data_IF_208235061521
#
_entry.id   IF_208235061521
#
_cell.length_a   1.000
_cell.length_b   1.000
_cell.length_c   1.000
_cell.angle_alpha   90.00
_cell.angle_beta   90.00
_cell.angle_gamma   90.00
#
_symmetry.space_group_name_H-M   'P 1'
#
loop_
_entity.id
_entity.type
_entity.pdbx_description
1 polymer ?
#
# COMPACT_ATOMS: atom_id res chain seq x y z
N UNK A 1 19.49 -1.33 27.03
CA UNK A 1 20.22 -1.44 28.38
C UNK A 1 19.21 -1.22 29.70
N UNK A 2 18.37 -0.02 29.76
CA UNK A 2 17.16 0.79 30.76
C UNK A 2 16.31 -0.40 30.53
N UNK A 3 15.39 -0.71 29.47
CA UNK A 3 14.50 -1.75 29.16
C UNK A 3 14.55 -2.83 30.00
N UNK A 4 16.03 -3.72 29.84
CA UNK A 4 16.56 -5.02 30.49
C UNK A 4 16.37 -4.69 32.12
N UNK A 5 16.97 -3.13 32.72
CA UNK A 5 17.36 -3.04 34.23
C UNK A 5 16.07 -3.11 34.51
N UNK A 6 14.57 -2.75 33.86
CA UNK A 6 13.69 -2.68 33.92
C UNK A 6 12.62 -4.06 34.06
N UNK A 7 13.06 -4.77 33.86
CA UNK A 7 12.31 -6.28 33.28
C UNK A 7 11.67 -6.31 32.34
N UNK A 8 11.56 -5.27 31.27
CA UNK A 8 10.82 -5.09 29.94
C UNK A 8 11.39 -5.63 28.98
N UNK A 9 10.35 -6.84 28.53
CA UNK A 9 10.83 -6.88 26.90
C UNK A 9 11.60 -6.36 25.83
N UNK A 10 11.84 -6.71 24.78
CA UNK A 10 12.13 -5.61 24.02
C UNK A 10 10.98 -5.69 23.00
N UNK A 11 11.00 -4.73 22.18
CA UNK A 11 9.92 -3.83 21.70
C UNK A 11 9.52 -5.17 20.42
N UNK A 12 8.13 -5.22 20.40
CA UNK A 12 7.15 -6.37 19.95
C UNK A 12 7.38 -6.11 18.05
N UNK A 13 8.08 -4.74 17.83
CA UNK A 13 8.03 -4.52 16.41
C UNK A 13 8.95 -3.05 16.21
N UNK A 14 9.80 -2.65 15.46
CA UNK A 14 10.35 -1.52 15.18
C UNK A 14 10.57 -1.39 13.78
N UNK A 15 10.53 0.22 13.22
CA UNK A 15 10.37 0.52 11.58
C UNK A 15 11.36 1.73 12.34
N UNK A 16 12.54 1.83 10.63
CA UNK A 16 13.51 3.14 10.78
C UNK A 16 13.18 3.05 9.31
N UNK A 17 12.74 4.84 9.32
CA UNK A 17 12.72 4.84 7.64
C UNK A 17 13.62 5.98 7.47
N UNK A 18 14.12 6.25 6.16
CA UNK A 18 14.83 7.42 5.87
C UNK A 18 14.14 8.72 5.19
N UNK A 19 12.79 9.19 5.47
CA UNK A 19 12.04 9.77 4.12
C UNK A 19 12.58 10.45 3.28
N UNK A 20 12.71 10.51 2.16
CA UNK A 20 13.52 11.69 1.13
C UNK A 20 14.99 10.51 0.80
N UNK A 21 14.66 9.21 1.14
CA UNK A 21 16.32 8.53 0.45
C UNK A 21 15.61 6.88 0.25
N UNK A 22 14.59 6.92 -0.29
CA UNK A 22 14.07 5.73 -1.31
C UNK A 22 13.21 4.63 -0.04
N UNK A 23 13.05 4.99 1.15
CA UNK A 23 12.33 4.09 2.46
C UNK A 23 11.14 3.77 1.75
N UNK A 24 10.52 4.76 0.99
CA UNK A 24 9.35 4.19 0.89
C UNK A 24 9.14 3.71 -0.72
N UNK A 25 9.86 4.57 -1.52
CA UNK A 25 9.94 3.51 -3.15
C UNK A 25 10.82 2.64 -3.47
N UNK A 26 11.42 2.26 -2.64
CA UNK A 26 12.28 0.83 -2.80
C UNK A 26 14.10 1.24 -3.50
N UNK A 27 14.35 -0.27 -4.28
CA UNK A 27 15.51 0.06 -4.60
C UNK A 27 15.33 1.01 -5.97
N UNK A 28 14.51 1.21 -6.56
CA UNK A 28 14.33 1.46 -8.09
C UNK A 28 13.67 3.09 -8.28
N UNK A 29 14.28 4.05 -7.15
CA UNK A 29 14.29 5.12 -7.03
C UNK A 29 16.14 5.75 -7.14
N UNK A 30 16.46 6.32 -8.36
CA UNK A 30 17.66 6.67 -8.57
C UNK A 30 18.14 8.42 -7.71
N UNK A 31 17.62 8.28 -7.10
CA UNK A 31 17.86 10.01 -6.53
C UNK A 31 18.95 9.71 -5.49
N UNK A 32 20.31 9.92 -6.09
CA UNK A 32 21.38 9.42 -5.03
C UNK A 32 22.03 10.63 -4.49
N UNK A 33 21.22 12.04 -4.48
CA UNK A 33 21.88 13.13 -4.26
C UNK A 33 21.02 14.02 -3.09
N UNK A 34 20.02 13.09 -2.24
CA UNK A 34 19.44 13.98 -1.59
C UNK A 34 19.60 14.80 -0.59
N UNK A 35 19.75 16.07 -0.34
CA UNK A 35 20.19 17.09 0.83
C UNK A 35 19.77 17.01 1.95
N UNK A 36 18.10 16.89 1.86
CA UNK A 36 17.59 16.41 2.89
C UNK A 36 16.62 15.55 3.37
N UNK A 37 17.10 14.76 4.33
CA UNK A 37 16.57 13.72 4.56
C UNK A 37 15.43 13.88 6.03
N UNK A 38 14.21 13.20 6.20
CA UNK A 38 13.43 12.88 7.44
C UNK A 38 13.91 11.26 8.34
N UNK A 39 14.31 11.39 8.90
CA UNK A 39 14.75 10.36 9.97
C UNK A 39 13.52 9.45 10.91
N UNK A 40 12.52 8.70 10.51
CA UNK A 40 11.22 8.35 11.14
C UNK A 40 11.67 7.38 11.83
N UNK A 41 11.74 6.87 13.00
CA UNK A 41 11.62 5.90 14.05
C UNK A 41 9.94 5.76 14.33
N UNK A 42 10.55 4.51 14.58
CA UNK A 42 8.94 4.09 14.95
C UNK A 42 8.86 2.35 16.07
N UNK A 43 8.21 2.16 17.19
CA UNK A 43 8.10 1.16 18.18
C UNK A 43 6.78 0.82 18.28
N UNK A 44 6.72 -0.54 18.83
CA UNK A 44 5.17 -1.16 19.31
C UNK A 44 5.85 -2.24 20.55
N UNK A 45 5.01 -1.91 21.76
CA UNK A 45 5.22 -2.70 22.28
C UNK A 45 3.76 -2.78 23.32
N UNK A 46 3.50 -3.82 24.26
CA UNK A 46 2.76 -4.44 25.25
C UNK A 46 2.38 -3.35 26.16
N UNK A 47 3.92 -3.20 26.25
CA UNK A 47 4.23 -1.82 28.09
C UNK A 47 4.35 -0.41 27.41
N UNK A 48 3.47 -0.22 27.55
CA UNK A 48 3.59 1.79 27.28
C UNK A 48 5.12 2.32 27.95
N UNK A 49 5.47 1.62 28.91
CA UNK A 49 7.12 2.28 28.95
C UNK A 49 7.60 2.22 28.61
N UNK A 50 7.50 0.79 27.66
CA UNK A 50 9.09 0.50 26.88
C UNK A 50 8.55 1.80 25.58
N UNK A 51 7.77 2.54 25.40
CA UNK A 51 7.53 3.35 24.16
C UNK A 51 7.93 4.45 25.27
N UNK A 52 7.57 4.93 26.13
CA UNK A 52 7.87 6.32 27.03
C UNK A 52 9.49 5.97 26.78
N UNK A 53 10.29 5.25 27.21
CA UNK A 53 11.45 5.04 27.49
C UNK A 53 12.87 5.41 26.49
N UNK A 54 11.61 4.63 25.17
CA UNK A 54 12.29 5.28 23.63
C UNK A 54 12.47 6.16 23.27
N UNK A 55 11.08 7.35 23.69
CA UNK A 55 10.63 8.15 23.11
C UNK A 55 11.84 9.51 24.51
N UNK A 56 12.12 9.24 25.72
CA UNK A 56 12.68 10.10 26.67
C UNK A 56 14.00 10.01 25.74
N UNK A 57 14.73 8.64 25.43
CA UNK A 57 15.98 8.92 25.40
C UNK A 57 16.75 9.03 24.14
N UNK A 58 15.52 9.43 23.11
CA UNK A 58 15.53 9.57 21.51
C UNK A 58 16.03 11.12 21.80
N UNK A 59 15.66 12.20 22.79
CA UNK A 59 16.03 13.03 22.91
C UNK A 59 17.70 13.43 23.14
N UNK A 60 18.48 12.47 23.36
CA UNK A 60 19.54 12.88 23.37
C UNK A 60 20.12 12.52 21.94
N UNK A 61 19.67 12.00 21.06
CA UNK A 61 20.08 11.55 19.75
C UNK A 61 20.15 13.60 19.04
N UNK A 62 19.70 14.16 19.35
CA UNK A 62 19.54 15.88 18.89
C UNK A 62 21.48 16.40 19.04
N UNK A 63 22.08 15.95 20.49
CA UNK A 63 23.74 16.25 20.38
C UNK A 63 24.09 15.45 20.59
N UNK A 64 23.92 13.96 19.95
CA UNK A 64 24.87 13.13 20.09
C UNK A 64 25.02 12.34 18.33
N UNK A 65 24.21 12.78 17.28
CA UNK A 65 24.31 13.07 15.93
C UNK A 65 25.85 14.20 15.47
N UNK A 66 25.74 13.82 14.00
CA UNK A 66 26.37 14.68 13.30
C UNK A 66 25.93 16.00 13.32
N UNK A 67 26.25 17.16 13.22
CA UNK A 67 26.17 18.45 13.00
C UNK A 67 25.37 18.22 11.52
N UNK A 68 24.27 19.26 11.79
CA UNK A 68 22.82 19.24 11.21
C UNK A 68 21.50 18.39 11.00
N UNK A 69 21.51 17.87 12.18
CA UNK A 69 20.23 17.43 12.37
C UNK A 69 19.23 18.40 13.11
N UNK A 70 18.06 18.79 12.49
CA UNK A 70 17.05 19.64 13.26
C UNK A 70 15.77 19.16 13.41
N UNK A 71 15.20 19.16 14.29
CA UNK A 71 14.06 18.60 14.38
C UNK A 71 12.68 19.21 14.41
N UNK A 72 11.14 18.47 13.81
CA UNK A 72 10.41 19.43 13.92
C UNK A 72 9.95 20.01 14.96
N UNK A 73 9.31 21.32 14.97
CA UNK A 73 8.91 21.94 16.08
C UNK A 73 7.33 21.14 16.92
N UNK A 74 7.95 21.31 18.24
CA UNK A 74 6.67 20.27 18.62
C UNK A 74 6.69 19.86 20.27
N UNK A 75 5.91 19.26 20.90
CA UNK A 75 5.95 18.52 22.60
C UNK A 75 6.57 16.95 22.14
N UNK A 76 7.33 16.66 22.97
CA UNK A 76 7.63 15.10 22.93
C UNK A 76 6.60 14.69 22.43
N UNK A 77 6.96 13.50 21.55
CA UNK A 77 5.25 12.45 21.09
C UNK A 77 5.04 11.86 22.80
N UNK A 78 3.66 11.28 22.09
CA UNK A 78 3.23 10.03 23.32
C UNK A 78 3.07 8.91 22.84
N UNK A 79 3.57 7.93 23.91
CA UNK A 79 2.62 6.23 23.28
C UNK A 79 1.16 7.03 22.80
N UNK A 80 0.34 6.01 22.21
CA UNK A 80 -0.68 5.89 21.79
C UNK A 80 -0.96 4.24 21.67
N UNK A 81 -2.58 3.81 21.89
CA UNK A 81 -2.96 2.61 21.72
C UNK A 81 -2.69 2.22 20.03
N UNK A 82 -2.53 1.11 19.80
CA UNK A 82 -2.34 0.57 18.53
C UNK A 82 -3.93 0.62 18.35
N UNK A 83 -4.85 0.78 17.10
CA UNK A 83 -6.15 0.76 16.94
C UNK A 83 -5.84 -0.55 15.51
N UNK A 84 -6.63 -1.90 15.85
CA UNK A 84 -6.68 -2.66 14.34
C UNK A 84 -8.15 -2.78 13.99
N UNK A 85 -8.01 -2.97 12.42
CA UNK A 85 -9.33 -2.92 12.03
C UNK A 85 -9.68 -4.20 11.66
N UNK A 86 -11.05 -4.70 12.53
CA UNK A 86 -11.24 -6.04 11.98
C UNK A 86 -12.53 -6.66 11.39
N UNK A 87 -12.22 -7.26 10.45
CA UNK A 87 -13.28 -7.17 9.46
C UNK A 87 -14.37 -8.50 9.30
N UNK A 88 -15.77 -8.38 9.36
CA UNK A 88 -15.93 -9.92 9.56
C UNK A 88 -17.17 -9.87 8.92
N UNK A 89 -18.01 -11.13 8.08
CA UNK A 89 -18.93 -11.08 7.41
C UNK A 89 -20.15 -11.12 8.33
N UNK A 90 -21.45 -10.54 8.02
CA UNK A 90 -22.64 -11.19 8.81
C UNK A 90 -23.49 -10.75 8.06
N UNK A 91 -24.56 -11.78 8.27
CA UNK A 91 -26.07 -11.62 7.55
C UNK A 91 -26.58 -10.95 7.64
N UNK A 92 -27.39 -10.56 5.97
CA UNK A 92 -27.98 -9.07 5.93
C UNK A 92 -29.31 -9.17 6.69
N UNK A 93 -29.96 -9.96 6.92
CA UNK A 93 -31.18 -9.79 7.94
C UNK A 93 -30.57 -9.67 9.75
N UNK A 94 -29.57 -9.61 9.88
CA UNK A 94 -29.13 -8.91 11.18
C UNK A 94 -28.53 -7.50 11.19
N UNK A 95 -28.57 -7.07 9.97
CA UNK A 95 -28.57 -5.28 9.95
C UNK A 95 -29.86 -4.74 9.65
N UNK A 96 -30.04 -4.39 10.59
CA UNK A 96 -31.30 -2.51 10.45
C UNK A 96 -31.03 -1.95 9.22
N UNK A 97 -31.86 -1.51 8.44
CA UNK A 97 -31.50 -0.50 7.36
C UNK A 97 -32.63 0.38 7.29
N UNK A 98 -32.41 1.32 7.86
CA UNK A 98 -33.41 2.49 8.08
C UNK A 98 -33.15 3.82 6.73
N UNK A 99 -34.15 4.80 6.53
CA UNK A 99 -34.13 5.37 6.12
C UNK A 99 -34.37 6.93 6.37
N UNK A 100 -33.76 7.86 7.28
CA UNK A 100 -34.13 8.71 7.35
C UNK A 100 -33.59 10.04 6.43
N UNK A 101 -35.07 10.64 6.05
CA UNK A 101 -35.14 11.91 5.55
C UNK A 101 -35.37 13.10 6.39
N UNK A 102 -34.54 13.51 7.33
CA UNK A 102 -34.92 14.30 8.31
C UNK A 102 -36.06 14.49 9.04
N UNK A 103 -37.21 14.21 8.21
CA UNK A 103 -38.27 14.39 8.94
C UNK A 103 -38.99 12.69 9.84
N UNK A 104 -38.41 11.78 9.19
CA UNK A 104 -39.23 10.57 9.43
C UNK A 104 -37.92 9.35 8.99
N UNK A 105 -38.17 8.48 10.68
CA UNK A 105 -37.36 6.97 9.63
C UNK A 105 -37.91 6.06 9.48
N UNK A 106 -37.95 5.38 8.31
CA UNK A 106 -38.48 4.21 7.64
C UNK A 106 -37.54 3.33 7.65
N UNK A 107 -37.68 2.13 8.38
CA UNK A 107 -37.37 0.61 8.51
C UNK A 107 -37.30 0.22 7.22
N UNK A 108 -36.11 -0.50 6.36
CA UNK A 108 -36.26 -1.04 5.30
C UNK A 108 -36.12 -2.71 5.18
N UNK A 109 -37.47 -3.34 5.19
CA UNK A 109 -36.90 -4.72 5.20
C UNK A 109 -36.27 -5.41 3.45
N UNK A 110 -34.99 -5.68 4.08
CA UNK A 110 -34.41 -6.07 3.19
C UNK A 110 -34.22 -7.38 2.70
N UNK A 111 -34.86 -7.89 1.49
CA UNK A 111 -35.30 -9.15 1.07
C UNK A 111 -34.40 -10.52 1.39
N UNK A 112 -34.61 -11.71 1.64
CA UNK A 112 -33.74 -12.86 1.80
C UNK A 112 -32.67 -12.37 0.31
N UNK A 113 -31.78 -12.54 0.08
CA UNK A 113 -31.04 -12.81 -1.05
C UNK A 113 -30.48 -14.02 -1.45
N UNK A 114 -31.20 -14.49 -2.48
CA UNK A 114 -30.89 -16.04 -3.26
C UNK A 114 -29.13 -16.28 -2.90
N UNK A 115 -28.94 -17.91 -2.59
CA UNK A 115 -27.44 -18.45 -2.84
C UNK A 115 -26.49 -17.87 -3.30
N UNK A 116 -25.91 -16.79 -3.80
CA UNK A 116 -25.03 -16.48 -4.63
C UNK A 116 -23.82 -17.20 -5.03
N UNK A 117 -24.16 -17.74 -6.09
CA UNK A 117 -22.99 -18.93 -6.53
C UNK A 117 -21.92 -18.45 -6.86
N UNK A 118 -20.65 -18.30 -6.23
CA UNK A 118 -19.66 -17.53 -6.81
C UNK A 118 -18.43 -17.93 -7.52
N UNK A 119 -18.89 -19.52 -7.96
CA UNK A 119 -18.40 -20.38 -9.25
C UNK A 119 -19.32 -19.36 -10.61
N UNK A 120 -20.47 -19.03 -10.56
CA UNK A 120 -20.91 -18.68 -11.42
C UNK A 120 -20.11 -16.89 -11.89
N UNK A 121 -19.56 -16.85 -11.43
CA UNK A 121 -18.57 -15.52 -11.72
C UNK A 121 -17.58 -15.66 -13.15
N UNK A 122 -17.60 -15.46 -14.61
CA UNK A 122 -16.82 -15.27 -14.99
C UNK A 122 -15.76 -14.59 -15.02
N UNK A 123 -14.74 -15.27 -15.00
CA UNK A 123 -13.21 -14.47 -14.85
C UNK A 123 -12.84 -13.94 -16.23
N UNK A 124 -12.50 -12.41 -15.86
CA UNK A 124 -12.18 -12.08 -17.70
C UNK A 124 -10.64 -12.40 -17.47
N UNK A 125 -10.58 -12.53 -19.03
CA UNK A 125 -8.83 -12.69 -19.43
C UNK A 125 -8.55 -11.97 -20.07
N UNK A 126 -6.68 -11.81 -19.63
CA UNK A 126 -6.02 -10.87 -20.56
C UNK A 126 -6.42 -10.74 -21.82
N UNK A 127 -6.40 -9.86 -22.51
CA UNK A 127 -6.63 -9.55 -24.21
C UNK A 127 -5.66 -10.12 -24.99
N UNK A 128 -5.75 -10.86 -26.32
CA UNK A 128 -4.42 -11.53 -26.26
C UNK A 128 -3.34 -10.27 -26.70
N UNK A 129 -2.38 -10.54 -26.92
CA UNK A 129 -0.89 -9.85 -27.12
C UNK A 129 -0.38 -10.50 -28.51
N UNK A 130 -0.19 -10.16 -29.47
CA UNK A 130 0.83 -10.77 -30.77
C UNK A 130 1.98 -9.96 -30.79
N UNK A 131 2.91 -10.42 -30.36
CA UNK A 131 4.31 -9.95 -30.26
C UNK A 131 5.19 -10.37 -31.29
N UNK A 132 4.73 -11.44 -32.37
CA UNK A 132 5.60 -11.61 -33.10
C UNK A 132 6.10 -10.53 -34.27
N UNK A 133 7.75 -10.69 -34.26
CA UNK A 133 8.30 -9.78 -34.87
C UNK A 133 8.08 -8.27 -34.38
N UNK A 134 7.60 -7.86 -33.51
CA UNK A 134 7.76 -6.15 -33.05
C UNK A 134 9.02 -5.93 -31.92
N UNK A 135 9.24 -4.81 -32.74
CA UNK A 135 10.32 -3.93 -31.89
C UNK A 135 9.85 -3.56 -30.44
N UNK A 136 10.10 -3.97 -29.38
CA UNK A 136 10.24 -3.20 -27.97
C UNK A 136 10.97 -2.38 -27.48
N UNK A 137 10.72 -1.28 -26.79
CA UNK A 137 10.90 -0.06 -26.04
C UNK A 137 10.54 -0.12 -24.63
N UNK A 138 11.57 0.14 -23.45
CA UNK A 138 11.14 -0.24 -22.30
C UNK A 138 11.03 1.41 -21.79
N UNK A 139 9.70 1.80 -21.40
CA UNK A 139 8.74 2.82 -21.29
C UNK A 139 8.80 2.80 -19.54
N UNK A 140 8.98 3.69 -19.09
CA UNK A 140 7.91 3.66 -17.37
C UNK A 140 6.87 3.22 -17.78
N UNK A 141 5.75 3.01 -16.93
CA UNK A 141 4.52 3.14 -16.64
C UNK A 141 4.13 3.87 -17.37
N UNK A 142 3.80 4.96 -16.16
CA UNK A 142 3.44 6.17 -16.20
C UNK A 142 3.59 6.94 -17.72
N UNK A 143 3.97 6.58 -18.41
CA UNK A 143 4.29 7.12 -20.13
C UNK A 143 2.87 6.12 -20.81
N UNK A 144 2.60 5.44 -20.18
CA UNK A 144 1.39 4.63 -20.81
C UNK A 144 -0.02 4.78 -20.29
N UNK A 145 0.57 4.54 -18.74
CA UNK A 145 -1.19 4.14 -17.79
C UNK A 145 -1.11 5.35 -16.88
N UNK A 146 -2.07 5.53 -16.32
CA UNK A 146 -2.48 5.95 -15.14
C UNK A 146 -2.33 5.12 -13.30
N UNK A 147 -2.53 5.60 -12.60
CA UNK A 147 -2.33 4.18 -11.59
C UNK A 147 -2.83 5.11 -10.10
N UNK A 148 -3.63 4.52 -9.27
CA UNK A 148 -4.29 4.59 -8.38
C UNK A 148 -4.18 3.28 -7.38
N UNK A 149 -3.55 3.34 -5.96
CA UNK A 149 -3.67 2.49 -4.88
C UNK A 149 -4.38 2.95 -3.68
N UNK A 150 -4.86 2.44 -2.38
CA UNK A 150 -4.65 2.38 -1.46
C UNK A 150 -5.69 1.09 -0.36
N UNK A 151 -5.28 1.54 0.93
CA UNK A 151 -5.64 0.09 1.51
C UNK A 151 -6.49 -0.56 1.63
N UNK A 152 -7.24 -1.71 1.97
CA UNK A 152 -7.87 -2.31 2.09
C UNK A 152 -7.73 -3.51 3.37
N UNK A 153 -7.81 -2.93 4.30
CA UNK A 153 -7.17 -3.42 5.68
C UNK A 153 -5.72 -4.09 5.76
N UNK A 154 -5.34 -5.11 5.75
CA UNK A 154 -3.55 -5.32 6.03
C UNK A 154 -3.42 -5.42 4.49
N UNK A 155 -4.29 -5.17 3.26
CA UNK A 155 -3.89 -5.06 2.10
C UNK A 155 -4.01 -4.05 1.19
N UNK A 156 -3.25 -4.05 0.14
CA UNK A 156 -3.32 -2.71 -0.74
C UNK A 156 -4.07 -3.12 -2.19
N UNK A 157 -5.11 -2.13 -2.85
CA UNK A 157 -5.13 -2.53 -4.13
C UNK A 157 -4.57 -1.63 -5.08
N UNK A 158 -4.04 -1.42 -6.85
CA UNK A 158 -3.55 -0.90 -6.71
C UNK A 158 -4.24 -1.07 -8.69
N UNK A 159 -4.92 0.10 -8.53
CA UNK A 159 -5.65 -0.03 -9.96
C UNK A 159 -4.64 0.55 -11.21
N UNK A 160 -4.35 0.15 -12.11
CA UNK A 160 -3.72 0.65 -13.55
C UNK A 160 -5.09 0.51 -14.70
N UNK A 161 -4.90 1.75 -15.20
CA UNK A 161 -5.63 2.30 -16.42
C UNK A 161 -4.78 2.89 -17.45
N UNK A 162 -4.74 1.98 -18.85
CA UNK A 162 -4.30 2.65 -19.99
C UNK A 162 -4.77 4.02 -20.39
N UNK A 163 -3.62 4.98 -20.53
CA UNK A 163 -4.38 6.01 -20.88
C UNK A 163 -4.33 6.12 -22.17
N UNK A 164 -4.58 4.49 -23.20
CA UNK A 164 -4.65 5.28 -25.02
C UNK A 164 -5.02 3.50 -24.81
N UNK A 165 -6.57 2.75 -25.25
CA UNK A 165 -6.63 1.46 -25.19
C UNK A 165 -5.83 0.47 -26.08
N UNK A 166 -5.46 1.33 -27.17
CA UNK A 166 -4.35 0.51 -28.00
C UNK A 166 -2.96 0.19 -27.16
N UNK A 167 -2.64 0.34 -25.97
CA UNK A 167 -1.33 0.23 -24.92
C UNK A 167 -2.32 -1.24 -23.80
N UNK A 168 -3.32 -1.20 -23.79
CA UNK A 168 -4.36 -2.22 -22.73
C UNK A 168 -3.55 -3.39 -22.81
N UNK A 169 -3.48 -4.08 -24.27
CA UNK A 169 -3.11 -5.56 -24.30
C UNK A 169 -1.67 -6.32 -23.81
N UNK A 170 -0.37 -5.05 -24.24
CA UNK A 170 0.81 -4.84 -23.97
C UNK A 170 0.97 -4.32 -22.46
N UNK A 171 0.22 -3.75 -21.24
CA UNK A 171 0.20 -3.70 -20.30
C UNK A 171 -0.05 -5.11 -19.64
N UNK A 172 -1.15 -5.92 -20.10
CA UNK A 172 -2.03 -6.95 -19.33
C UNK A 172 -0.72 -7.78 -19.82
N UNK A 173 0.08 -8.10 -20.63
CA UNK A 173 0.69 -9.03 -21.21
C UNK A 173 1.92 -8.58 -20.00
N UNK A 174 2.87 -7.82 -19.75
CA UNK A 174 3.94 -7.56 -19.54
C UNK A 174 4.01 -7.34 -18.08
N UNK A 175 2.78 -6.18 -17.59
CA UNK A 175 2.93 -6.11 -16.14
C UNK A 175 1.93 -7.56 -15.07
N UNK A 176 2.76 -8.37 -14.96
CA UNK A 176 2.20 -9.72 -14.48
C UNK A 176 1.78 -9.15 -12.72
N UNK A 177 1.61 -10.73 -12.23
CA UNK A 177 1.67 -10.59 -10.76
C UNK A 177 2.87 -11.06 -9.99
N UNK A 178 4.44 -11.39 -11.13
CA UNK A 178 5.44 -11.57 -10.65
C UNK A 178 6.41 -10.32 -10.49
N UNK A 179 5.91 -9.46 -11.96
CA UNK A 179 6.71 -7.98 -11.70
C UNK A 179 6.31 -7.16 -10.69
N UNK A 180 5.14 -7.10 -10.07
CA UNK A 180 4.18 -6.34 -8.80
C UNK A 180 4.85 -6.94 -7.78
N UNK A 181 4.95 -7.83 -7.59
CA UNK A 181 5.42 -9.22 -6.61
C UNK A 181 7.27 -8.15 -6.17
N UNK A 182 8.07 -8.28 -7.38
CA UNK A 182 9.16 -8.19 -7.23
C UNK A 182 9.28 -6.63 -7.23
N UNK A 183 8.83 -5.85 -7.37
CA UNK A 183 8.30 -4.34 -7.21
C UNK A 183 8.27 -4.35 -5.89
N UNK A 184 7.67 -4.79 -5.48
CA UNK A 184 7.02 -4.72 -3.56
C UNK A 184 7.78 -5.27 -2.80
N UNK A 185 8.79 -6.44 -3.13
CA UNK A 185 9.60 -7.63 -2.42
C UNK A 185 10.03 -6.90 -1.04
N UNK A 186 10.67 -5.90 -0.72
CA UNK A 186 10.95 -5.05 1.00
C UNK A 186 9.89 -5.00 1.61
N UNK A 187 8.61 -5.48 1.28
CA UNK A 187 7.46 -5.15 2.26
C UNK A 187 6.28 -6.04 2.36
N UNK A 188 5.82 -6.46 0.79
CA UNK A 188 5.05 -7.67 0.51
C UNK A 188 5.20 -9.03 1.36
N UNK A 189 4.55 -8.91 2.16
CA UNK A 189 4.58 -10.38 2.91
C UNK A 189 4.03 -11.54 2.38
N UNK A 190 2.86 -11.27 1.40
CA UNK A 190 1.74 -11.82 1.08
C UNK A 190 1.73 -12.32 -0.74
N UNK A 191 0.52 -12.43 -1.19
CA UNK A 191 0.76 -13.06 -2.74
C UNK A 191 -0.12 -11.48 -3.64
N UNK A 192 0.71 -11.40 -4.57
CA UNK A 192 -0.54 -10.55 -5.64
C UNK A 192 -1.81 -11.47 -6.06
N UNK A 193 -2.90 -10.76 -6.54
CA UNK A 193 -4.14 -11.08 -7.24
C UNK A 193 -4.03 -9.93 -8.15
N UNK A 194 -4.15 -10.71 -9.54
CA UNK A 194 -4.47 -9.76 -10.91
C UNK A 194 -5.79 -10.06 -11.35
N UNK A 195 -6.76 -8.83 -11.18
CA UNK A 195 -7.89 -8.81 -11.87
C UNK A 195 -7.96 -8.01 -13.13
N UNK A 196 -8.22 -8.50 -14.29
CA UNK A 196 -8.68 -7.72 -15.47
C UNK A 196 -10.05 -7.08 -15.83
N UNK A 197 -10.17 -6.07 -15.97
CA UNK A 197 -11.48 -4.89 -16.47
C UNK A 197 -11.29 -4.18 -17.79
N UNK A 198 -11.98 -5.23 -19.04
CA UNK A 198 -11.76 -4.80 -19.88
C UNK A 198 -12.71 -3.72 -20.67
N UNK A 199 -13.47 -3.69 -20.12
CA UNK A 199 -14.42 -2.34 -19.90
C UNK A 199 -14.17 -1.07 -19.80
N UNK A 200 -13.10 -1.06 -18.82
CA UNK A 200 -12.42 0.58 -18.52
C UNK A 200 -10.62 0.01 -19.39
N UNK A 201 -10.01 -0.61 -19.58
CA UNK A 201 -8.90 -0.97 -20.37
C UNK A 201 -7.83 -0.75 -19.36
N UNK A 202 -8.48 -1.44 -17.80
CA UNK A 202 -7.77 -1.36 -16.66
C UNK A 202 -7.51 -2.50 -16.13
N UNK A 203 -6.27 -2.62 -15.13
CA UNK A 203 -5.84 -3.82 -14.41
C UNK A 203 -6.36 -3.82 -12.84
N UNK A 204 -6.52 -4.18 -12.20
CA UNK A 204 -6.65 -3.73 -10.80
C UNK A 204 -5.36 -5.23 -9.95
N UNK A 205 -4.41 -4.76 -9.32
CA UNK A 205 -3.99 -5.38 -8.69
C UNK A 205 -4.19 -5.90 -6.85
N UNK A 206 -4.58 -7.02 -6.40
CA UNK A 206 -4.88 -6.75 -4.96
C UNK A 206 -2.90 -7.82 -4.46
N UNK A 207 -2.72 -7.06 -3.54
CA UNK A 207 -1.61 -7.00 -2.61
C UNK A 207 -2.16 -7.38 -1.10
N UNK A 208 -1.68 -8.93 -1.04
CA UNK A 208 -1.86 -9.10 0.16
C UNK A 208 -1.02 -9.40 1.27
N UNK A 209 -0.69 -8.97 2.85
CA UNK A 209 -0.55 -8.77 3.44
C UNK A 209 0.70 -7.74 3.22
N UNK A 210 0.51 -6.54 2.58
CA UNK A 210 1.54 -5.48 2.35
C UNK A 210 1.63 -4.43 3.25
N UNK A 211 1.09 -3.82 3.81
CA UNK A 211 0.70 -3.06 4.93
C UNK A 211 1.08 -2.67 6.49
N UNK A 212 1.80 -4.00 7.06
CA UNK A 212 2.65 -3.93 8.16
C UNK A 212 1.64 -4.03 9.24
N UNK A 213 0.09 -4.76 9.37
CA UNK A 213 -0.84 -5.09 9.81
C UNK A 213 -1.74 -4.13 9.43
N UNK A 214 -1.83 -3.01 8.44
CA UNK A 214 -2.76 -2.20 8.08
C UNK A 214 -3.01 -1.12 8.53
N UNK A 215 -3.46 0.03 8.41
CA UNK A 215 -3.86 1.56 8.21
C UNK A 215 -3.27 1.92 9.87
N UNK A 216 -3.90 2.31 10.69
CA UNK A 216 -3.81 2.56 12.10
C UNK A 216 -2.47 1.64 12.98
N UNK A 217 -2.57 0.21 12.54
CA UNK A 217 -1.59 -0.13 12.68
C UNK A 217 -0.15 -0.57 12.33
N UNK A 218 -0.03 -0.16 11.41
CA UNK A 218 0.95 0.02 10.44
C UNK A 218 2.25 0.98 11.17
N UNK A 219 3.59 0.63 11.24
CA UNK A 219 4.44 1.57 11.29
C UNK A 219 5.37 2.00 10.35
N UNK A 220 4.43 2.00 9.17
CA UNK A 220 4.95 2.46 7.66
C UNK A 220 4.72 4.09 7.95
N UNK A 221 5.53 4.95 6.98
CA UNK A 221 4.56 6.15 6.61
C UNK A 221 3.40 6.26 5.79
N UNK A 222 3.82 5.33 5.03
CA UNK A 222 2.71 5.24 4.08
C UNK A 222 1.70 3.73 4.63
N UNK A 223 0.75 4.10 5.56
CA UNK A 223 0.36 3.28 6.27
C UNK A 223 -0.82 2.59 5.28
N UNK A 224 -1.16 3.58 4.58
CA UNK A 224 -2.61 3.12 3.51
C UNK A 224 -1.99 2.91 2.02
N UNK A 225 -0.82 2.63 1.81
CA UNK A 225 -0.45 2.53 0.25
C UNK A 225 -0.68 3.30 -0.62
N UNK A 226 -1.24 4.66 -0.60
CA UNK A 226 -1.00 5.66 -1.19
C UNK A 226 -0.46 6.27 -2.09
N UNK A 227 1.68 5.68 -2.08
CA UNK A 227 2.35 5.90 -2.90
C UNK A 227 2.73 4.77 -3.72
N UNK A 228 2.34 3.86 -3.47
CA UNK A 228 2.14 1.75 -4.10
C UNK A 228 2.04 2.11 -5.43
N UNK A 229 0.85 3.22 -5.85
CA UNK A 229 0.28 2.75 -7.44
C UNK A 229 1.97 3.99 -7.81
N UNK A 230 2.73 5.19 -7.78
CA UNK A 230 3.45 5.88 -8.10
C UNK A 230 4.67 4.87 -7.75
N UNK A 231 4.83 3.95 -6.97
CA UNK A 231 6.04 3.00 -6.81
C UNK A 231 5.98 2.47 -8.66
N UNK A 232 4.98 1.76 -8.43
CA UNK A 232 4.59 0.85 -9.81
C UNK A 232 4.51 1.43 -11.15
N UNK A 233 4.12 3.06 -11.41
CA UNK A 233 4.38 3.84 -11.83
C UNK A 233 5.76 4.14 -12.76
N UNK A 234 6.43 3.41 -12.13
CA UNK A 234 8.02 3.80 -12.21
C UNK A 234 8.70 2.64 -12.69
N UNK A 235 8.10 1.37 -12.70
CA UNK A 235 8.31 0.18 -13.29
C UNK A 235 8.44 0.02 -14.72
N UNK A 236 10.07 -0.18 -15.16
CA UNK A 236 10.13 -0.03 -16.91
C UNK A 236 9.21 -1.02 -17.38
N UNK A 237 8.40 -1.22 -18.43
CA UNK A 237 8.02 -2.15 -18.92
C UNK A 237 8.01 -2.10 -20.51
N UNK A 238 8.32 -3.48 -21.48
CA UNK A 238 8.28 -3.30 -22.69
C UNK A 238 6.86 -2.71 -23.19
N UNK A 239 7.17 -1.82 -24.38
CA UNK A 239 5.92 -1.43 -25.45
C UNK A 239 6.14 -1.48 -26.62
N UNK A 240 5.84 -2.00 -27.35
CA UNK A 240 5.93 -2.24 -29.01
C UNK A 240 6.13 -0.97 -29.64
N UNK A 241 7.26 -0.47 -30.25
CA UNK A 241 7.88 0.72 -30.42
C UNK A 241 6.95 1.52 -31.55
N UNK A 242 6.20 0.81 -32.70
CA UNK A 242 4.59 1.28 -33.09
C UNK A 242 3.85 2.09 -32.53
N UNK A 243 3.07 1.60 -31.15
CA UNK A 243 2.60 2.29 -30.58
C UNK A 243 3.06 3.39 -29.25
N UNK A 244 4.38 3.76 -29.71
CA UNK A 244 5.07 4.87 -28.77
C UNK A 244 4.45 6.22 -29.86
N UNK A 245 4.08 5.76 -31.29
CA UNK A 245 4.39 7.17 -32.51
C UNK A 245 3.09 7.55 -32.46
#
# INVERSE_FOLDING_TARGET
MIMRMMNIADFDETSIEIIGDNSQHSKQSSNENNREVVLKFAAKHQDIRAVGIMLKESVGLGLATPPGLSGFVGGRPKPSPIVRLFSFLIDKDQVNVTIDNGSSKNEIKIPPSDEFDLNSIEQTTAPDFEDANEKFVDVPLIKVAYGRSGDKGNKANIGIISRDPKFYPAICNFLDEKVVKDCFADFLEGSVERYFLPGSNSINFILNDVLGGGGPASLRNDPQGKAYAQILLDQMIPIPEKLLS
#
